data_IF_833751373545
#
_entry.id   IF_833751373545
#
_cell.length_a   1.000
_cell.length_b   1.000
_cell.length_c   1.000
_cell.angle_alpha   90.00
_cell.angle_beta   90.00
_cell.angle_gamma   90.00
#
_symmetry.space_group_name_H-M   'P 1'
#
loop_
_entity.id
_entity.type
_entity.pdbx_description
1 polymer ?
#
# COMPACT_ATOMS: atom_id res chain seq x y z
N UNK A 1 7.99 10.54 -15.99
CA UNK A 1 7.47 9.60 -15.84
C UNK A 1 7.49 9.09 -14.72
N UNK A 2 6.02 8.90 -13.89
CA UNK A 2 5.96 8.97 -12.61
C UNK A 2 6.39 7.56 -11.70
N UNK A 3 7.75 8.10 -10.96
CA UNK A 3 8.26 6.78 -10.30
C UNK A 3 7.42 5.72 -9.91
N UNK A 4 6.49 5.58 -9.99
CA UNK A 4 5.28 4.39 -9.41
C UNK A 4 4.22 4.12 -10.50
N UNK A 5 4.85 4.43 -11.98
CA UNK A 5 4.40 3.71 -12.29
C UNK A 5 4.76 2.13 -13.20
N UNK A 6 3.82 0.66 -13.00
CA UNK A 6 4.66 -0.40 -13.30
C UNK A 6 4.67 -0.87 -12.02
N UNK A 7 4.51 -0.37 -11.18
CA UNK A 7 4.32 -0.89 -9.48
C UNK A 7 3.08 -1.94 -9.07
N UNK A 8 3.48 -2.53 -8.59
CA UNK A 8 2.22 -3.77 -8.14
C UNK A 8 2.05 -3.03 -6.78
N UNK A 9 0.55 -3.12 -6.76
CA UNK A 9 -0.39 -2.65 -5.71
C UNK A 9 -1.29 -3.76 -4.92
N UNK A 10 -1.69 -3.90 -4.00
CA UNK A 10 -2.49 -4.57 -3.31
C UNK A 10 -3.93 -3.82 -2.88
N UNK A 11 -4.64 -3.45 -3.27
CA UNK A 11 -5.93 -2.55 -2.58
C UNK A 11 -6.44 -3.28 -1.17
N UNK A 12 -6.36 -1.96 -0.27
CA UNK A 12 -5.85 -2.27 0.92
C UNK A 12 -7.67 -3.38 1.49
N UNK A 13 -7.23 -4.79 1.81
CA UNK A 13 -8.50 -5.71 2.40
C UNK A 13 -9.35 -5.03 3.20
N UNK A 14 -9.53 -4.41 3.45
CA UNK A 14 -10.45 -3.78 5.21
C UNK A 14 -10.00 -2.52 4.39
N UNK A 15 -10.52 -1.96 3.31
CA UNK A 15 -10.95 -0.59 2.75
C UNK A 15 -12.44 -0.43 3.49
N UNK A 16 -12.15 0.82 3.98
CA UNK A 16 -13.98 1.02 4.36
C UNK A 16 -15.12 1.22 3.37
N UNK A 17 -14.58 1.86 2.36
CA UNK A 17 -15.11 1.99 1.32
C UNK A 17 -14.96 2.44 -0.01
N UNK A 18 -15.03 0.93 -0.83
CA UNK A 18 -14.32 0.98 -2.44
C UNK A 18 -15.71 0.14 -3.74
N UNK A 19 -15.71 1.96 -3.93
CA UNK A 19 -16.79 1.79 -5.05
C UNK A 19 -16.30 1.00 -5.91
N UNK A 20 -14.77 0.53 -6.36
CA UNK A 20 -14.52 -0.39 -7.58
C UNK A 20 -14.55 -1.52 -6.80
N UNK A 21 -14.69 -1.70 -5.57
CA UNK A 21 -14.89 -3.66 -5.31
C UNK A 21 -14.02 -4.53 -5.75
N UNK A 22 -12.68 -3.75 -5.76
CA UNK A 22 -11.54 -4.53 -5.88
C UNK A 22 -10.58 -4.71 -4.43
N UNK A 23 -11.23 -3.80 -3.13
CA UNK A 23 -10.78 -4.85 -2.28
C UNK A 23 -9.74 -6.39 -2.32
N UNK A 24 -8.72 -6.42 -1.48
CA UNK A 24 -7.86 -7.79 -1.73
C UNK A 24 -7.53 -8.02 -3.43
N UNK A 25 -7.65 -7.37 -4.04
CA UNK A 25 -6.90 -7.48 -5.64
C UNK A 25 -5.75 -6.66 -5.62
N UNK A 26 -4.83 -7.39 -6.25
CA UNK A 26 -3.52 -6.57 -7.07
C UNK A 26 -4.13 -6.25 -8.16
N UNK A 27 -3.60 -5.12 -8.47
CA UNK A 27 -3.28 -4.07 -9.22
C UNK A 27 -2.26 -3.44 -9.71
N UNK A 28 -1.48 -2.89 -10.79
CA UNK A 28 -0.75 -2.30 -11.52
C UNK A 28 -0.64 -0.89 -11.33
N UNK A 29 -0.06 0.35 -10.83
CA UNK A 29 -0.29 1.40 -11.34
C UNK A 29 -0.45 2.64 -12.64
N UNK A 30 -0.98 2.59 -13.34
CA UNK A 30 -0.36 3.15 -14.51
C UNK A 30 -0.11 5.07 -14.50
N UNK A 31 -0.83 5.63 -13.74
CA UNK A 31 -0.36 6.91 -13.08
C UNK A 31 -0.29 7.20 -12.03
N UNK A 32 0.03 8.30 -11.57
CA UNK A 32 -0.20 8.58 -10.07
C UNK A 32 0.21 10.57 -10.11
N UNK A 33 -0.80 11.14 -9.28
CA UNK A 33 -0.63 12.55 -9.02
C UNK A 33 -0.98 12.70 -7.38
N UNK A 34 0.68 12.83 -6.91
CA UNK A 34 0.33 12.42 -5.24
C UNK A 34 0.54 14.04 -4.99
N UNK A 35 0.50 14.99 -5.55
CA UNK A 35 -0.17 16.47 -5.02
C UNK A 35 -1.95 16.45 -4.63
N UNK A 36 -2.42 15.54 -5.58
CA UNK A 36 -3.93 15.20 -5.69
C UNK A 36 -4.05 14.10 -5.00
N UNK A 37 -3.43 12.95 -4.52
CA UNK A 37 -3.55 11.86 -3.50
C UNK A 37 -4.31 10.85 -4.45
N UNK A 38 -4.00 11.09 -5.90
CA UNK A 38 -5.07 10.30 -6.74
C UNK A 38 -4.01 8.98 -7.70
N UNK A 39 -4.28 8.15 -7.23
CA UNK A 39 -3.19 7.02 -7.75
C UNK A 39 -4.21 5.87 -8.81
N UNK A 40 -3.71 6.17 -10.05
CA UNK A 40 -4.77 5.36 -11.27
C UNK A 40 -4.37 3.88 -11.17
N UNK A 41 -4.62 2.68 -10.67
CA UNK A 41 -4.81 1.01 -10.84
C UNK A 41 -5.57 0.31 -11.82
N UNK A 42 -4.52 0.01 -12.75
CA UNK A 42 -4.92 -1.30 -13.35
C UNK A 42 -5.15 -2.89 -13.19
N UNK A 43 -6.49 -3.34 -13.48
CA UNK A 43 -6.38 -5.13 -13.20
C UNK A 43 -6.51 -5.60 -14.06
N UNK A 44 -6.32 -5.21 -15.26
CA UNK A 44 -5.96 -6.14 -16.73
C UNK A 44 -7.36 -5.76 -17.34
N UNK A 45 -7.53 -6.02 -18.74
CA UNK A 45 -9.06 -5.69 -19.48
C UNK A 45 -9.51 -4.70 -19.66
N UNK A 46 -8.90 -3.79 -19.28
CA UNK A 46 -9.09 -2.33 -19.41
C UNK A 46 -9.65 -1.58 -17.92
N UNK A 47 -10.03 -2.58 -17.45
CA UNK A 47 -10.56 -2.15 -15.57
C UNK A 47 -9.65 -1.63 -15.07
N UNK A 48 -9.96 -0.10 -14.82
CA UNK A 48 -9.18 1.08 -13.98
C UNK A 48 -9.64 1.66 -13.13
N UNK A 49 -9.42 1.67 -11.44
CA UNK A 49 -9.74 2.37 -10.66
C UNK A 49 -8.92 3.56 -9.99
N UNK A 50 -9.97 4.28 -9.03
CA UNK A 50 -8.52 5.34 -8.58
C UNK A 50 -8.98 5.07 -7.48
N UNK A 51 -7.48 5.38 -6.80
CA UNK A 51 -7.37 5.11 -5.47
C UNK A 51 -6.68 6.31 -4.83
N UNK A 52 -6.81 6.68 -3.46
CA UNK A 52 -5.76 7.13 -2.52
C UNK A 52 -4.58 6.44 -1.96
N UNK A 53 -3.66 7.08 -1.79
CA UNK A 53 -2.43 6.41 -1.45
C UNK A 53 -2.22 5.80 -0.19
N UNK A 54 -2.80 6.20 1.03
CA UNK A 54 -3.47 4.83 1.95
C UNK A 54 -4.41 3.81 1.89
N UNK A 55 -4.70 3.91 1.12
CA UNK A 55 -6.04 2.88 -0.05
C UNK A 55 -5.27 1.54 -0.49
N UNK A 56 -3.98 1.64 -0.75
CA UNK A 56 -2.76 0.92 -1.76
C UNK A 56 -1.80 0.46 -0.89
N UNK A 57 -1.88 -0.88 -0.74
CA UNK A 57 -0.68 -1.07 0.23
C UNK A 57 0.63 -1.76 -0.94
N UNK A 58 1.86 -1.66 -0.41
CA UNK A 58 2.91 -2.43 -1.11
C UNK A 58 3.73 -3.08 -0.07
N UNK A 59 4.46 -4.44 -0.61
CA UNK A 59 5.61 -5.08 0.14
C UNK A 59 6.78 -3.82 0.55
N UNK A 60 6.72 -4.23 1.57
CA UNK A 60 8.04 -3.39 2.44
C UNK A 60 9.34 -3.30 1.91
N UNK A 61 10.55 -2.87 1.09
CA UNK A 61 11.82 -3.56 1.13
C UNK A 61 12.37 -4.11 1.65
N UNK A 62 12.76 -5.11 0.68
CA UNK A 62 12.81 -6.43 1.04
C UNK A 62 14.25 -6.40 2.31
N UNK A 63 15.11 -5.58 2.47
CA UNK A 63 16.40 -5.38 3.52
C UNK A 63 15.82 -5.25 4.37
N UNK A 64 14.71 -4.17 4.80
CA UNK A 64 13.85 -3.58 5.86
C UNK A 64 13.37 -4.92 6.20
N UNK A 65 12.15 -5.56 5.39
CA UNK A 65 11.14 -6.92 6.30
C UNK A 65 12.56 -8.14 6.36
N UNK A 66 13.58 -8.03 6.14
CA UNK A 66 14.39 -8.93 6.21
C UNK A 66 14.54 -8.76 7.88
N UNK A 67 15.19 -7.15 8.25
CA UNK A 67 16.00 -7.04 9.13
C UNK A 67 14.81 -6.57 10.33
N UNK A 68 13.61 -6.84 10.00
CA UNK A 68 12.66 -6.67 11.30
C UNK A 68 11.85 -8.53 11.30
N UNK A 69 12.09 -9.17 10.38
CA UNK A 69 12.35 -10.51 10.71
C UNK A 69 13.24 -11.30 11.89
N UNK A 70 14.60 -10.82 11.76
CA UNK A 70 15.02 -11.54 12.48
C UNK A 70 15.26 -10.62 14.22
N UNK A 71 14.79 -9.37 13.64
CA UNK A 71 14.26 -8.47 15.20
C UNK A 71 13.33 -9.31 16.04
N UNK A 72 12.48 -9.78 15.26
CA UNK A 72 11.27 -10.10 15.98
C UNK A 72 11.29 -12.18 16.02
N UNK A 73 12.35 -12.29 15.57
CA UNK A 73 12.34 -13.92 15.41
C UNK A 73 11.87 -14.58 16.62
N UNK A 74 11.81 -14.08 17.49
CA UNK A 74 11.15 -14.80 18.76
C UNK A 74 9.55 -15.12 19.41
N UNK A 75 9.02 -13.72 18.68
CA UNK A 75 7.47 -13.08 18.77
C UNK A 75 7.10 -13.91 17.55
N UNK A 76 7.66 -13.87 16.31
CA UNK A 76 6.82 -14.71 15.30
C UNK A 76 6.81 -16.29 15.60
N UNK A 77 5.31 -16.36 15.08
CA UNK A 77 5.62 -18.06 15.03
C UNK A 77 6.18 -18.60 13.89
N UNK A 78 6.59 -19.76 14.10
CA UNK A 78 7.69 -20.61 13.02
C UNK A 78 6.93 -20.64 11.52
N UNK A 79 5.63 -20.29 11.40
CA UNK A 79 5.32 -20.83 10.40
C UNK A 79 5.08 -18.91 9.63
N UNK A 80 5.06 -18.34 10.54
CA UNK A 80 4.74 -16.68 9.95
C UNK A 80 6.27 -16.59 9.31
N UNK A 81 7.09 -16.80 10.67
CA UNK A 81 8.29 -16.51 10.81
C UNK A 81 8.94 -16.93 8.70
N UNK A 82 8.33 -18.13 8.82
CA UNK A 82 8.77 -19.06 6.91
C UNK A 82 8.21 -18.36 6.28
N UNK A 83 6.89 -17.92 6.22
CA UNK A 83 6.58 -17.22 5.61
C UNK A 83 7.02 -15.74 5.00
N UNK A 84 7.08 -15.12 5.87
CA UNK A 84 7.94 -13.49 5.58
C UNK A 84 9.19 -13.73 4.77
N UNK A 85 9.71 -15.04 5.15
CA UNK A 85 11.20 -14.95 4.81
C UNK A 85 11.13 -15.75 2.93
N UNK A 86 10.07 -16.16 2.64
CA UNK A 86 9.55 -17.11 1.46
C UNK A 86 9.31 -15.54 0.70
N UNK A 87 8.35 -14.42 1.52
CA UNK A 87 8.05 -13.36 0.92
C UNK A 87 9.57 -12.42 0.61
N UNK A 88 10.48 -12.50 1.05
CA UNK A 88 11.93 -11.82 1.26
C UNK A 88 12.41 -12.24 0.35
N UNK A 89 12.46 -13.65 -0.15
CA UNK A 89 13.32 -14.19 -0.62
C UNK A 89 12.51 -14.35 -2.31
N UNK A 90 11.28 -14.17 -2.33
CA UNK A 90 10.26 -14.05 -3.95
C UNK A 90 10.79 -12.47 -4.20
N UNK A 91 11.36 -11.22 -3.59
CA UNK A 91 10.71 -9.83 -3.42
C UNK A 91 12.44 -9.42 -4.15
N UNK A 92 13.64 -10.46 -3.47
CA UNK A 92 14.95 -10.15 -3.82
C UNK A 92 15.73 -10.90 -5.22
N UNK A 93 14.49 -11.94 -5.59
CA UNK A 93 14.82 -12.86 -6.31
C UNK A 93 14.07 -12.59 -7.58
N UNK A 94 12.83 -12.42 -7.57
CA UNK A 94 11.96 -12.82 -8.13
C UNK A 94 11.77 -11.68 -9.48
N UNK A 95 11.03 -11.88 -10.26
CA UNK A 95 10.84 -11.41 -11.56
C UNK A 95 9.38 -10.80 -10.86
N UNK A 96 8.61 -10.17 -12.07
CA UNK A 96 7.15 -9.56 -11.45
C UNK A 96 6.32 -10.51 -11.23
N UNK A 97 6.10 -11.63 -11.84
CA UNK A 97 5.24 -12.76 -11.34
C UNK A 97 5.05 -13.72 -9.94
N UNK A 98 6.35 -13.55 -9.92
CA UNK A 98 6.93 -13.98 -8.30
C UNK A 98 6.29 -12.66 -7.19
N UNK A 99 7.27 -11.96 -7.75
CA UNK A 99 6.46 -10.36 -6.79
C UNK A 99 5.08 -10.40 -6.40
N UNK A 100 4.17 -10.49 -7.55
CA UNK A 100 2.97 -11.22 -7.39
C UNK A 100 2.55 -12.18 -6.41
N UNK A 101 3.15 -13.06 -6.72
CA UNK A 101 3.12 -14.31 -6.02
C UNK A 101 3.63 -14.14 -4.39
N UNK A 102 4.10 -13.20 -4.06
CA UNK A 102 4.63 -13.36 -2.52
C UNK A 102 3.65 -12.14 -2.16
N UNK A 103 3.09 -10.85 -2.69
CA UNK A 103 1.98 -10.30 -2.09
C UNK A 103 0.57 -11.28 -2.30
N UNK A 104 0.04 -12.22 -2.88
CA UNK A 104 -0.33 -13.64 -2.44
C UNK A 104 -0.59 -14.28 -1.29
N UNK A 105 0.79 -14.83 -0.93
CA UNK A 105 0.89 -14.81 0.17
C UNK A 105 1.07 -13.81 1.36
N UNK A 106 1.36 -12.80 1.53
CA UNK A 106 1.18 -11.41 2.20
C UNK A 106 -0.62 -11.97 2.58
N UNK A 107 -1.51 -11.61 1.55
CA UNK A 107 -2.91 -11.37 1.62
C UNK A 107 -3.61 -13.12 2.23
N UNK A 108 -2.63 -13.89 2.33
CA UNK A 108 -3.62 -15.19 2.84
C UNK A 108 -3.30 -15.10 4.01
N UNK A 109 -2.82 -14.36 5.00
CA UNK A 109 -2.57 -14.06 6.55
C UNK A 109 -2.15 -12.76 7.06
N UNK A 110 -2.77 -12.64 8.05
CA UNK A 110 -3.51 -11.23 8.04
C UNK A 110 -2.04 -10.62 9.11
N UNK A 111 -1.26 -11.96 9.80
CA UNK A 111 0.02 -11.26 10.26
C UNK A 111 1.36 -10.74 9.92
N UNK A 112 0.67 -11.86 8.58
CA UNK A 112 2.38 -11.45 7.43
C UNK A 112 1.61 -10.50 6.66
N UNK A 113 0.57 -9.88 6.82
CA UNK A 113 0.06 -9.08 5.60
C UNK A 113 1.05 -7.76 6.38
N UNK A 114 0.30 -7.71 8.04
CA UNK A 114 0.83 -6.37 8.58
C UNK A 114 2.26 -6.51 8.90
N UNK A 115 3.24 -7.24 8.86
CA UNK A 115 4.27 -7.68 8.37
C UNK A 115 5.18 -7.56 7.38
N UNK A 116 4.35 -7.38 6.38
CA UNK A 116 5.40 -7.72 4.74
C UNK A 116 4.76 -6.26 4.08
N UNK A 117 3.91 -6.13 4.53
CA UNK A 117 3.74 -4.98 3.64
C UNK A 117 3.18 -3.56 4.48
N UNK A 118 3.01 -2.35 4.08
CA UNK A 118 2.91 -0.81 4.14
C UNK A 118 1.69 -0.51 3.12
N UNK A 119 1.07 0.69 4.06
CA UNK A 119 0.63 1.53 2.89
C UNK A 119 1.54 2.32 1.79
N UNK A 120 0.83 2.97 0.55
CA UNK A 120 1.81 3.43 -0.09
C UNK A 120 2.42 4.90 0.20
N UNK A 121 1.47 5.66 1.24
CA UNK A 121 1.74 7.05 1.52
C UNK A 121 3.13 6.80 2.57
N UNK A 122 3.14 5.64 3.50
CA UNK A 122 4.11 4.93 4.64
C UNK A 122 5.33 5.10 3.79
N UNK A 123 5.23 4.13 2.29
CA UNK A 123 6.39 3.60 1.77
C UNK A 123 6.61 5.01 0.84
N UNK A 124 6.33 6.13 0.60
CA UNK A 124 6.51 7.24 -0.56
C UNK A 124 7.32 8.20 0.88
N UNK A 125 6.67 7.91 2.29
CA UNK A 125 7.29 8.33 3.03
C UNK A 125 6.42 10.22 3.47
N UNK A 126 5.13 10.02 2.91
CA UNK A 126 4.03 11.30 2.56
C UNK A 126 3.49 11.76 3.90
N UNK A 127 3.97 12.23 4.64
CA UNK A 127 3.38 12.80 6.23
C UNK A 127 2.14 14.00 5.80
N UNK A 128 0.48 13.22 5.48
CA UNK A 128 -0.67 13.80 5.62
C UNK A 128 -0.40 14.78 6.43
N UNK A 129 0.66 16.57 6.38
CA UNK A 129 0.04 17.52 7.25
C UNK A 129 -1.16 17.53 7.02
N UNK A 130 -1.99 17.57 8.33
CA UNK A 130 -3.26 17.93 8.51
C UNK A 130 -3.35 19.64 8.98
N UNK A 131 -3.35 20.12 7.26
CA UNK A 131 -3.92 21.78 6.91
C UNK A 131 -4.58 21.68 5.49
N UNK A 132 -5.74 22.00 5.73
CA UNK A 132 -7.09 22.82 5.38
C UNK A 132 -8.18 23.03 5.86
N UNK A 133 -8.45 22.70 7.05
CA UNK A 133 -9.73 23.30 7.78
C UNK A 133 -10.04 24.55 8.45
N UNK A 134 -9.15 25.28 8.22
CA UNK A 134 -9.08 26.91 8.41
C UNK A 134 -9.05 27.85 7.69
N UNK A 135 -10.26 27.67 6.34
CA UNK A 135 -9.83 29.17 5.14
C UNK A 135 -11.83 28.75 5.04
N UNK A 136 -12.37 28.66 5.95
CA UNK A 136 -14.02 29.30 5.66
C UNK A 136 -14.36 30.52 7.26
N UNK A 137 -13.50 31.49 7.20
CA UNK A 137 -14.33 32.60 7.57
C UNK A 137 -13.40 33.84 7.08
N UNK A 138 -13.63 34.98 6.55
CA UNK A 138 -14.75 35.55 7.94
C UNK A 138 -16.08 36.75 6.79
N UNK A 139 -17.23 37.06 7.62
CA UNK A 139 -17.81 38.35 7.63
C UNK A 139 -18.84 38.78 8.99
N UNK A 140 -17.83 39.75 9.37
CA UNK A 140 -17.95 40.43 10.67
C UNK A 140 -19.41 40.67 10.77
N UNK A 141 -19.67 40.92 12.24
CA UNK A 141 -21.06 41.69 12.32
C UNK A 141 -21.63 43.03 12.15
N UNK A 142 -22.50 42.60 11.73
CA UNK A 142 -22.88 44.24 11.91
C UNK A 142 -24.15 45.04 12.67
N UNK A 143 -23.98 45.23 13.90
CA UNK A 143 -24.77 45.99 14.37
C UNK A 143 -25.37 47.25 14.14
N UNK A 144 -26.70 47.28 14.22
CA UNK A 144 -27.33 48.83 14.81
C UNK A 144 -28.11 48.49 16.03
#
# INVERSE_FOLDING_TARGET
MDELTGTLVLVHPQLPSDPAKKQGQIGIITSADLGRDDVFVSFGKGEQALYATDALMVLKNPDRLYRDLIANFKELEKNDFKMLFQINLLQQHGNSKQVKTAMELALGNDIVLKHAMNTLDDHLGIKKSEVQEQQRAPAAKIGR
#
